data_IF_482086167493
#
_entry.id   IF_482086167493
#
_cell.length_a   1.000
_cell.length_b   1.000
_cell.length_c   1.000
_cell.angle_alpha   90.00
_cell.angle_beta   90.00
_cell.angle_gamma   90.00
#
_symmetry.space_group_name_H-M   'P 1'
#
loop_
_entity.id
_entity.type
_entity.pdbx_description
1 polymer ?
#
# COMPACT_ATOMS: atom_id res chain seq x y z
N UNK A 1 -6.60 -17.06 30.47
CA UNK A 1 -6.75 -17.02 29.15
C UNK A 1 -6.44 -18.65 29.06
N UNK A 2 -7.36 -19.47 27.84
CA UNK A 2 -6.24 -20.55 27.43
C UNK A 2 -5.84 -20.13 26.57
N UNK A 3 -4.55 -21.02 26.05
CA UNK A 3 -4.15 -20.63 25.07
C UNK A 3 -4.39 -21.24 23.57
N UNK A 4 -5.18 -19.98 23.13
CA UNK A 4 -5.78 -20.21 21.76
C UNK A 4 -7.33 -19.37 21.27
N UNK A 5 -7.59 -18.98 22.53
CA UNK A 5 -8.86 -17.52 22.12
C UNK A 5 -7.86 -16.30 21.70
N UNK A 6 -8.76 -15.77 20.45
CA UNK A 6 -8.39 -14.68 20.20
C UNK A 6 -9.34 -13.36 20.75
N UNK A 7 -9.08 -12.09 21.63
CA UNK A 7 -9.58 -11.33 22.63
C UNK A 7 -10.80 -10.64 21.49
N UNK A 8 -11.67 -11.14 22.33
CA UNK A 8 -12.93 -10.11 21.52
C UNK A 8 -12.82 -8.55 21.45
N UNK A 9 -12.41 -8.09 22.32
CA UNK A 9 -12.03 -6.63 23.11
C UNK A 9 -10.92 -6.30 22.36
N UNK A 10 -10.15 -6.98 21.69
CA UNK A 10 -8.87 -5.95 20.79
C UNK A 10 -9.41 -5.98 18.95
N UNK A 11 -10.26 -6.58 18.77
CA UNK A 11 -10.52 -7.33 17.12
C UNK A 11 -11.18 -5.34 16.45
N UNK A 12 -12.23 -4.96 17.35
CA UNK A 12 -12.31 -3.48 16.39
C UNK A 12 -11.23 -2.49 16.63
N UNK A 13 -10.42 -2.57 17.54
CA UNK A 13 -9.25 -1.67 17.07
C UNK A 13 -7.92 -2.36 16.30
N UNK A 14 -8.01 -3.75 16.36
CA UNK A 14 -7.29 -4.27 15.09
C UNK A 14 -7.70 -3.76 13.78
N UNK A 15 -8.81 -3.82 13.78
CA UNK A 15 -9.47 -3.47 12.49
C UNK A 15 -9.78 -1.91 12.37
N UNK A 16 -9.59 -1.13 13.19
CA UNK A 16 -9.72 -0.22 13.07
C UNK A 16 -8.13 0.64 12.58
N UNK A 17 -7.29 -0.31 12.83
CA UNK A 17 -6.03 0.06 12.61
C UNK A 17 -5.34 -0.25 11.17
N UNK A 18 -6.03 -1.93 10.90
CA UNK A 18 -6.31 -2.36 9.46
C UNK A 18 -6.58 -1.63 8.39
N UNK A 19 -7.80 -1.07 8.28
CA UNK A 19 -8.82 -0.20 7.43
C UNK A 19 -7.33 1.43 7.26
N UNK A 20 -6.65 1.63 7.92
CA UNK A 20 -5.95 2.90 7.38
C UNK A 20 -4.96 2.34 6.37
N UNK A 21 -4.53 1.28 6.18
CA UNK A 21 -3.43 0.47 5.15
C UNK A 21 -4.29 1.18 3.90
N UNK A 22 -3.09 1.32 3.17
CA UNK A 22 -3.26 2.28 1.81
C UNK A 22 -3.90 0.87 0.64
N UNK A 23 -4.71 1.10 -0.02
CA UNK A 23 -5.42 0.28 -1.34
C UNK A 23 -5.04 0.51 -2.36
N UNK A 24 -5.41 0.12 -3.90
CA UNK A 24 -5.60 0.48 -5.27
C UNK A 24 -6.50 1.55 -5.05
N UNK A 25 -6.83 3.05 -5.14
CA UNK A 25 -7.52 4.06 -5.66
C UNK A 25 -8.57 4.30 -4.33
N UNK A 26 -7.53 3.85 -3.17
CA UNK A 26 -8.26 3.89 -1.99
C UNK A 26 -9.98 3.17 -2.01
N UNK A 27 -9.84 1.89 -2.83
CA UNK A 27 -10.82 0.60 -2.93
C UNK A 27 -11.48 0.07 -1.76
N UNK A 28 -10.16 -0.24 -0.56
CA UNK A 28 -10.52 -0.72 0.62
C UNK A 28 -11.16 -2.17 0.09
N UNK A 29 -10.26 -2.98 -0.52
CA UNK A 29 -11.10 -3.96 -0.88
C UNK A 29 -11.00 -5.58 -0.24
N UNK A 30 -11.02 -5.18 1.31
CA UNK A 30 -11.34 -6.15 2.39
C UNK A 30 -12.30 -6.59 3.00
N UNK A 31 -12.56 -7.33 3.83
CA UNK A 31 -13.38 -8.10 4.96
C UNK A 31 -12.71 -8.71 5.58
N UNK A 32 -12.97 -8.16 6.90
CA UNK A 32 -12.95 -9.11 8.06
C UNK A 32 -13.83 -9.87 8.64
N UNK A 33 -13.49 -11.45 9.20
CA UNK A 33 -14.82 -11.94 9.72
C UNK A 33 -14.13 -12.59 11.11
N UNK A 34 -14.69 -12.04 12.60
CA UNK A 34 -14.31 -12.71 14.08
C UNK A 34 -14.95 -14.40 14.13
N UNK A 35 -14.22 -15.06 14.26
CA UNK A 35 -15.04 -16.63 14.20
C UNK A 35 -15.24 -16.86 16.04
N UNK A 36 -14.26 -15.97 16.92
CA UNK A 36 -14.19 -16.12 17.94
C UNK A 36 -12.99 -16.78 18.81
N UNK A 37 -11.92 -17.50 17.58
CA UNK A 37 -10.83 -18.20 17.83
C UNK A 37 -9.93 -17.48 16.75
N UNK A 38 -10.28 -16.43 15.70
CA UNK A 38 -9.43 -16.47 14.91
C UNK A 38 -9.96 -15.23 14.41
N UNK A 39 -9.36 -13.74 13.72
CA UNK A 39 -9.99 -13.01 12.83
C UNK A 39 -9.27 -13.40 11.08
N UNK A 40 -10.18 -13.26 10.35
CA UNK A 40 -9.67 -13.99 9.18
C UNK A 40 -9.96 -12.68 8.55
N UNK A 41 -9.47 -12.81 6.85
CA UNK A 41 -8.96 -11.67 6.41
C UNK A 41 -9.70 -11.91 4.71
N UNK A 42 -10.72 -11.71 4.23
CA UNK A 42 -11.17 -11.54 3.17
C UNK A 42 -11.07 -10.61 1.82
N UNK A 43 -10.52 -10.64 0.46
CA UNK A 43 -11.09 -9.92 -0.69
C UNK A 43 -12.62 -9.81 -0.55
N UNK A 44 -12.29 -8.54 -1.12
CA UNK A 44 -13.62 -7.95 -1.29
C UNK A 44 -13.84 -7.92 -3.07
N UNK A 45 -14.63 -8.74 -3.64
CA UNK A 45 -14.81 -8.88 -4.98
C UNK A 45 -15.79 -7.57 -5.74
N UNK A 46 -16.95 -7.47 -4.45
CA UNK A 46 -17.32 -6.15 -5.43
C UNK A 46 -16.52 -4.95 -5.37
N UNK A 47 -15.56 -4.70 -4.59
CA UNK A 47 -14.29 -3.82 -4.83
C UNK A 47 -13.44 -4.08 -5.75
N UNK A 48 -13.25 -4.75 -6.50
CA UNK A 48 -12.43 -5.05 -7.81
C UNK A 48 -12.55 -4.35 -8.43
N UNK A 49 -11.18 -3.69 -9.28
CA UNK A 49 -10.73 -3.07 -10.38
C UNK A 49 -10.52 -3.31 -11.28
N UNK A 50 -11.61 -3.85 -11.98
CA UNK A 50 -11.36 -5.02 -13.45
C UNK A 50 -10.80 -4.50 -14.34
N UNK A 51 -10.99 -3.14 -14.80
CA UNK A 51 -10.15 -2.22 -15.94
C UNK A 51 -8.81 -1.97 -15.47
N UNK A 52 -8.68 -1.39 -14.27
CA UNK A 52 -7.34 -0.67 -13.50
C UNK A 52 -6.12 -2.45 -13.17
N UNK A 53 -7.07 -3.16 -12.67
CA UNK A 53 -6.43 -4.34 -11.79
C UNK A 53 -7.20 -5.89 -12.56
N UNK A 54 -6.74 -6.11 -13.83
CA UNK A 54 -7.86 -7.28 -14.24
C UNK A 54 -7.11 -8.61 -13.39
N UNK A 55 -5.90 -8.65 -13.08
CA UNK A 55 -5.21 -9.85 -12.72
C UNK A 55 -5.13 -9.60 -11.18
N UNK A 56 -6.41 -9.13 -10.40
CA UNK A 56 -6.00 -8.97 -9.15
C UNK A 56 -5.17 -8.51 -8.08
N UNK A 57 -4.03 -8.17 -9.17
CA UNK A 57 -2.63 -7.76 -8.32
C UNK A 57 -2.37 -6.72 -6.92
N UNK A 58 -3.06 -5.87 -7.28
CA UNK A 58 -3.56 -4.45 -6.95
C UNK A 58 -4.21 -4.54 -5.70
N UNK A 59 -5.35 -5.70 -5.76
CA UNK A 59 -6.41 -6.12 -5.31
C UNK A 59 -5.86 -6.74 -3.82
N UNK A 60 -4.85 -8.32 -4.13
CA UNK A 60 -4.43 -8.69 -3.04
C UNK A 60 -2.88 -7.95 -2.10
N UNK A 61 -2.82 -7.27 -2.84
CA UNK A 61 -1.20 -6.24 -2.39
C UNK A 61 -2.14 -5.27 -1.41
N UNK A 62 -3.38 -4.49 -1.94
CA UNK A 62 -3.85 -4.03 -0.73
C UNK A 62 -4.50 -4.89 0.50
N UNK A 63 -5.04 -5.75 0.19
CA UNK A 63 -5.18 -6.71 1.43
C UNK A 63 -4.35 -7.33 2.20
N UNK A 64 -3.38 -7.34 1.20
CA UNK A 64 -1.38 -7.90 2.20
C UNK A 64 -1.37 -6.29 2.73
N UNK A 65 -1.36 -5.29 2.55
CA UNK A 65 -0.99 -4.30 3.37
C UNK A 65 -1.85 -4.09 4.71
N UNK A 66 -3.29 -4.36 4.85
CA UNK A 66 -4.21 -4.30 5.60
C UNK A 66 -4.38 -5.52 6.50
N UNK A 67 -3.23 -6.40 6.28
CA UNK A 67 -3.26 -7.58 6.94
C UNK A 67 -1.91 -6.99 7.89
N UNK A 68 -0.85 -6.85 7.06
CA UNK A 68 0.18 -6.05 7.64
C UNK A 68 0.08 -5.04 8.81
N UNK A 69 -1.33 -4.14 8.96
CA UNK A 69 -1.64 -2.87 9.66
C UNK A 69 -2.36 -3.87 10.62
N UNK A 70 -3.06 -4.69 10.48
CA UNK A 70 -3.42 -5.73 11.68
C UNK A 70 -2.51 -6.34 12.54
N UNK A 71 -1.10 -7.12 11.96
CA UNK A 71 -0.51 -7.82 12.86
C UNK A 71 0.10 -6.47 13.78
N UNK A 72 0.52 -4.94 13.00
CA UNK A 72 1.17 -4.30 13.95
C UNK A 72 0.31 -3.48 15.04
N UNK A 73 -1.07 -3.57 14.80
CA UNK A 73 -2.06 -3.73 15.82
C UNK A 73 -1.76 -4.26 16.81
N UNK A 74 -2.14 -5.95 16.44
CA UNK A 74 -2.15 -7.24 17.70
C UNK A 74 -0.09 -6.68 19.05
N UNK A 75 0.29 -6.29 17.79
CA UNK A 75 2.05 -6.41 18.60
C UNK A 75 2.21 -5.33 19.47
N UNK A 76 1.01 -4.14 19.07
CA UNK A 76 1.08 -2.95 20.37
C UNK A 76 -0.16 -3.42 21.46
N UNK A 77 -0.67 -4.39 20.95
CA UNK A 77 -1.45 -5.11 22.37
C UNK A 77 -0.74 -6.21 23.04
N UNK A 78 0.91 -6.65 22.78
CA UNK A 78 1.45 -6.99 23.10
C UNK A 78 0.77 -8.71 22.54
N UNK A 79 0.40 -8.74 21.42
CA UNK A 79 -0.10 -9.65 20.95
C UNK A 79 0.71 -10.01 19.76
N UNK A 80 0.81 -12.09 19.05
CA UNK A 80 1.84 -11.89 17.72
C UNK A 80 0.75 -13.09 17.53
N UNK A 81 0.73 -12.18 15.69
CA UNK A 81 -0.45 -13.30 14.62
C UNK A 81 0.97 -14.11 14.37
N UNK A 82 0.11 -15.18 14.41
CA UNK A 82 0.43 -16.30 13.48
C UNK A 82 -0.71 -16.66 12.16
N UNK A 83 -0.22 -16.74 10.92
CA UNK A 83 -0.84 -16.06 9.70
C UNK A 83 -0.85 -17.98 8.81
N UNK A 84 -2.11 -17.84 8.62
CA UNK A 84 -2.16 -19.41 7.46
C UNK A 84 -2.71 -18.39 6.49
N UNK A 85 -1.93 -18.43 5.43
CA UNK A 85 -2.37 -17.91 4.38
C UNK A 85 -2.78 -18.98 3.23
N UNK A 86 -4.35 -18.70 2.64
CA UNK A 86 -4.95 -19.37 1.28
C UNK A 86 -5.35 -20.75 2.06
N UNK A 87 -5.97 -20.50 3.52
CA UNK A 87 -6.28 -21.77 4.43
C UNK A 87 -7.41 -22.66 3.82
N UNK A 88 -8.26 -22.20 3.11
CA UNK A 88 -9.39 -23.16 2.66
C UNK A 88 -8.81 -23.37 0.64
N UNK A 89 -8.66 -24.33 0.66
CA UNK A 89 -9.06 -24.92 -0.76
C UNK A 89 -9.87 -24.59 -1.43
N UNK A 90 -9.77 -23.62 -2.71
CA UNK A 90 -11.22 -23.31 -3.79
C UNK A 90 -11.92 -22.19 -3.60
N UNK A 91 -11.49 -21.30 -1.94
CA UNK A 91 -12.37 -20.50 -1.93
C UNK A 91 -10.68 -18.95 -2.08
N UNK A 92 -11.14 -18.50 -3.15
CA UNK A 92 -10.16 -17.35 -3.63
C UNK A 92 -10.55 -16.19 -2.71
N UNK A 93 -10.95 -15.92 -1.82
CA UNK A 93 -11.45 -14.65 -1.34
C UNK A 93 -10.97 -14.80 0.06
N UNK A 94 -10.37 -16.11 0.79
CA UNK A 94 -9.74 -16.57 2.53
C UNK A 94 -8.63 -16.01 2.15
N UNK A 95 -8.01 -14.84 2.35
CA UNK A 95 -6.67 -14.80 1.93
C UNK A 95 -5.93 -15.20 3.34
N UNK A 96 -6.10 -15.38 4.33
CA UNK A 96 -5.37 -15.10 5.71
C UNK A 96 -6.51 -15.61 7.07
N UNK A 97 -5.80 -16.20 7.85
CA UNK A 97 -6.44 -16.26 9.24
C UNK A 97 -5.16 -16.23 10.09
N UNK A 98 -5.60 -15.16 10.79
CA UNK A 98 -4.81 -14.83 12.32
C UNK A 98 -5.49 -15.30 13.19
N UNK A 99 -4.07 -16.50 14.29
CA UNK A 99 -4.68 -16.85 15.43
C UNK A 99 -3.30 -16.03 16.03
N UNK A 100 -3.68 -15.88 17.86
CA UNK A 100 -2.90 -14.78 18.48
C UNK A 100 -2.14 -15.80 19.61
N UNK A 101 -0.81 -15.09 19.85
CA UNK A 101 -0.13 -15.86 20.97
C UNK A 101 0.43 -14.60 21.79
N UNK A 102 0.53 -14.85 23.38
CA UNK A 102 0.90 -13.69 24.05
C UNK A 102 2.16 -13.34 23.66
N UNK A 103 3.05 -11.93 23.30
CA UNK A 103 3.76 -11.57 23.21
C UNK A 103 4.75 -10.35 23.15
N UNK A 104 5.38 -10.14 23.98
CA UNK A 104 5.68 -8.33 24.76
C UNK A 104 5.95 -7.24 23.25
N UNK A 105 5.61 -6.34 23.19
CA UNK A 105 5.91 -5.04 22.19
C UNK A 105 7.22 -4.98 21.94
N UNK A 106 7.92 -4.80 21.21
CA UNK A 106 8.99 -4.17 20.98
C UNK A 106 9.17 -2.69 20.47
N UNK A 107 10.22 -1.77 21.06
CA UNK A 107 10.04 -0.44 21.10
C UNK A 107 9.68 -0.09 19.25
N UNK A 108 9.91 -0.85 18.29
CA UNK A 108 9.89 -1.20 17.02
C UNK A 108 7.88 -1.43 16.43
N UNK A 109 7.48 -1.84 17.37
CA UNK A 109 6.22 -2.26 17.03
C UNK A 109 5.46 -1.09 17.39
N UNK A 110 5.77 -0.62 18.69
CA UNK A 110 5.25 0.63 19.22
C UNK A 110 5.17 1.90 18.00
N UNK A 111 6.33 2.38 17.44
CA UNK A 111 6.76 3.10 16.39
C UNK A 111 5.78 2.74 15.45
N UNK A 112 6.07 1.41 15.15
CA UNK A 112 4.92 1.16 13.23
C UNK A 112 3.75 1.69 13.68
N UNK A 113 3.34 1.38 15.18
CA UNK A 113 1.58 1.28 15.70
C UNK A 113 1.57 3.29 15.58
N UNK A 114 2.24 3.86 16.30
CA UNK A 114 1.88 5.59 15.90
C UNK A 114 2.41 6.12 13.93
N UNK A 115 2.77 5.53 13.42
CA UNK A 115 3.05 5.37 12.20
C UNK A 115 1.59 5.50 11.39
N UNK A 116 0.90 4.32 11.90
CA UNK A 116 -0.35 4.08 11.41
C UNK A 116 -1.59 4.94 10.91
N UNK A 117 -1.37 5.89 12.16
CA UNK A 117 -2.47 7.48 11.97
C UNK A 117 -2.39 7.98 10.56
N UNK A 118 -0.74 8.63 11.11
CA UNK A 118 -0.37 9.55 10.42
C UNK A 118 0.41 9.09 9.28
N UNK A 119 0.32 8.17 8.67
CA UNK A 119 0.74 7.59 7.09
C UNK A 119 -0.20 7.80 6.19
N UNK A 120 0.10 8.93 5.16
CA UNK A 120 -0.28 9.31 4.21
C UNK A 120 0.15 8.88 2.88
N UNK A 121 -0.46 9.36 1.52
CA UNK A 121 0.52 9.15 0.42
C UNK A 121 0.48 10.38 0.11
N UNK A 122 1.59 11.04 -0.02
CA UNK A 122 1.91 12.37 -0.50
C UNK A 122 2.52 12.50 -1.81
N UNK A 123 1.49 12.99 -2.34
CA UNK A 123 1.87 12.86 -4.43
C UNK A 123 2.62 14.30 -5.15
N UNK A 124 2.78 15.18 -3.65
CA UNK A 124 3.42 16.50 -4.13
C UNK A 124 4.97 16.15 -4.22
N UNK A 125 5.54 16.56 -4.40
CA UNK A 125 7.46 17.32 -4.94
C UNK A 125 7.82 16.87 -3.65
N UNK A 126 9.03 16.68 -3.29
CA UNK A 126 9.79 15.90 -2.12
C UNK A 126 11.43 16.95 -2.31
N UNK A 127 11.35 17.44 -1.77
CA UNK A 127 12.64 18.30 -1.37
C UNK A 127 14.14 17.26 -1.62
N UNK A 128 14.79 18.57 -2.28
CA UNK A 128 16.14 18.01 -2.68
C UNK A 128 16.90 17.29 -2.15
N UNK A 129 16.65 17.38 -0.59
CA UNK A 129 17.63 16.52 0.57
C UNK A 129 17.66 15.08 0.67
N UNK A 130 18.53 15.14 0.25
CA UNK A 130 19.01 13.43 -0.02
C UNK A 130 18.84 12.32 1.32
N UNK A 131 18.32 11.10 1.30
CA UNK A 131 18.30 10.53 2.14
C UNK A 131 19.08 9.47 2.61
N UNK A 132 19.77 9.27 3.78
CA UNK A 132 21.07 8.34 3.90
C UNK A 132 20.64 7.17 3.63
N UNK A 133 22.01 6.71 3.05
CA UNK A 133 21.88 4.90 2.78
C UNK A 133 21.23 4.60 4.28
N UNK A 134 21.85 4.56 5.66
CA UNK A 134 20.98 4.37 6.52
C UNK A 134 19.57 4.19 7.14
N UNK A 135 18.77 5.17 6.72
CA UNK A 135 17.60 5.44 6.79
C UNK A 135 16.82 4.61 5.10
N UNK A 136 17.31 4.36 4.36
CA UNK A 136 16.81 3.96 3.59
C UNK A 136 16.76 2.21 3.86
N UNK A 137 18.02 1.78 4.03
CA UNK A 137 18.57 0.60 5.01
C UNK A 137 17.26 0.32 5.85
N UNK A 138 16.93 1.33 6.97
CA UNK A 138 15.99 1.19 7.72
C UNK A 138 14.79 0.79 7.07
N UNK A 139 14.12 1.86 6.86
CA UNK A 139 13.06 1.23 5.61
C UNK A 139 12.75 0.42 5.00
N UNK A 140 13.74 0.08 4.20
CA UNK A 140 13.90 -0.94 3.60
C UNK A 140 13.75 -2.53 4.02
N UNK A 141 14.14 -2.86 5.03
CA UNK A 141 14.68 -3.86 5.49
C UNK A 141 13.66 -5.10 6.22
N UNK A 142 12.11 -3.98 6.66
CA UNK A 142 11.02 -5.17 6.89
C UNK A 142 10.92 -5.94 5.89
N UNK A 143 10.81 -5.17 4.48
CA UNK A 143 10.36 -6.14 3.22
C UNK A 143 10.79 -7.70 3.37
N UNK A 144 12.01 -7.63 3.75
CA UNK A 144 12.82 -9.09 4.05
C UNK A 144 11.34 -10.21 5.24
N UNK A 145 11.02 -9.78 6.29
CA UNK A 145 9.85 -10.52 7.00
C UNK A 145 8.99 -11.07 5.85
N UNK A 146 8.56 -11.00 5.11
CA UNK A 146 7.39 -10.87 4.27
C UNK A 146 8.04 -11.95 2.73
N UNK A 147 9.03 -12.22 2.61
CA UNK A 147 10.17 -12.94 1.57
C UNK A 147 9.93 -11.85 0.32
N UNK A 148 10.24 -10.42 0.58
CA UNK A 148 10.32 -9.36 -0.39
C UNK A 148 11.71 -8.69 -0.44
N UNK A 149 12.18 -7.65 -1.19
CA UNK A 149 12.85 -6.94 -0.97
C UNK A 149 12.11 -5.55 -1.60
N UNK A 150 12.32 -4.47 -0.92
CA UNK A 150 12.98 -2.79 -1.27
C UNK A 150 13.96 -2.31 -1.67
N UNK A 151 14.31 -2.41 -2.99
CA UNK A 151 15.50 -2.24 -3.70
C UNK A 151 15.58 -0.54 -4.15
N UNK A 152 15.90 0.33 -3.74
CA UNK A 152 16.94 1.92 -4.05
C UNK A 152 17.17 1.28 -5.63
N UNK A 153 16.33 2.31 -6.28
CA UNK A 153 17.06 2.74 -8.09
C UNK A 153 17.88 3.85 -7.89
N UNK A 154 18.87 3.47 -8.52
CA UNK A 154 20.16 4.32 -8.31
C UNK A 154 19.78 5.07 -10.07
N UNK A 155 20.50 6.60 -9.81
CA UNK A 155 19.57 7.28 -10.79
C UNK A 155 19.93 6.80 -12.54
N UNK A 156 21.05 6.50 -12.58
CA UNK A 156 21.50 5.15 -13.84
C UNK A 156 20.24 4.28 -14.29
N UNK A 157 19.01 4.06 -13.43
CA UNK A 157 18.05 3.15 -13.92
C UNK A 157 16.84 3.93 -13.35
N UNK A 158 16.83 5.62 -13.06
CA UNK A 158 15.33 5.75 -13.50
C UNK A 158 15.07 5.83 -15.05
N UNK A 159 15.49 6.04 -15.95
CA UNK A 159 15.02 5.91 -17.03
C UNK A 159 14.18 4.74 -17.83
N UNK A 160 14.78 3.67 -17.21
CA UNK A 160 13.50 2.60 -17.42
C UNK A 160 11.96 2.64 -16.73
N UNK A 161 12.22 3.34 -15.62
CA UNK A 161 11.30 4.14 -14.54
C UNK A 161 10.37 4.76 -15.33
N UNK A 162 11.00 5.91 -15.57
CA UNK A 162 10.62 7.41 -16.86
C UNK A 162 9.59 6.64 -17.56
N UNK A 163 10.61 5.87 -19.13
CA UNK A 163 9.51 5.20 -19.93
C UNK A 163 8.60 4.30 -19.37
N UNK A 164 8.38 3.38 -18.73
CA UNK A 164 7.63 2.73 -18.14
C UNK A 164 6.19 3.89 -17.81
N UNK A 165 6.51 4.52 -17.04
CA UNK A 165 5.34 5.84 -16.22
C UNK A 165 5.00 6.70 -17.73
N UNK A 166 5.76 6.89 -18.50
CA UNK A 166 5.47 7.56 -19.85
C UNK A 166 4.32 6.96 -20.59
N UNK A 167 5.09 5.50 -20.64
CA UNK A 167 3.71 4.75 -21.79
C UNK A 167 2.84 4.41 -21.07
N UNK A 168 2.49 3.87 -19.60
CA UNK A 168 1.66 3.51 -19.10
C UNK A 168 0.57 4.79 -19.26
N UNK A 169 0.98 6.45 -18.77
CA UNK A 169 0.16 7.45 -18.32
C UNK A 169 -0.41 7.60 -20.20
N UNK A 170 0.01 7.08 -21.55
CA UNK A 170 0.05 7.88 -22.68
C UNK A 170 -1.16 6.62 -23.15
N UNK A 171 -1.01 5.16 -22.64
CA UNK A 171 -1.80 4.35 -22.93
C UNK A 171 -3.37 4.38 -22.17
N UNK A 172 -3.27 4.63 -20.79
CA UNK A 172 -4.34 4.88 -20.05
C UNK A 172 -4.97 6.47 -20.47
N UNK A 173 -4.57 7.23 -20.95
CA UNK A 173 -5.16 9.08 -21.49
C UNK A 173 -5.98 8.64 -22.50
N UNK A 174 -5.26 7.18 -23.37
CA UNK A 174 -6.38 7.04 -24.79
C UNK A 174 -7.44 6.23 -24.80
N UNK A 175 -7.73 5.17 -23.14
CA UNK A 175 -8.27 4.35 -22.56
C UNK A 175 -9.65 5.01 -22.25
N UNK A 176 -10.65 4.99 -22.70
CA UNK A 176 -12.33 5.55 -21.87
C UNK A 176 -12.79 4.71 -21.05
N UNK A 177 -12.28 2.96 -20.69
CA UNK A 177 -13.22 2.26 -19.94
C UNK A 177 -11.77 2.60 -18.92
N UNK A 178 -10.28 2.88 -18.53
CA UNK A 178 -9.64 2.83 -17.58
C UNK A 178 -10.16 4.24 -17.21
N UNK A 179 -9.97 5.52 -17.86
CA UNK A 179 -10.89 6.96 -17.54
C UNK A 179 -12.06 6.52 -16.51
N UNK A 180 -13.11 5.76 -16.99
CA UNK A 180 -14.49 5.96 -16.64
C UNK A 180 -14.23 5.46 -15.23
N UNK A 181 -13.56 4.12 -15.55
CA UNK A 181 -13.29 3.71 -14.10
C UNK A 181 -12.06 4.34 -12.82
N UNK A 182 -11.22 5.10 -13.34
CA UNK A 182 -10.36 6.14 -12.90
C UNK A 182 -11.56 7.32 -11.57
N UNK A 183 -11.87 8.06 -12.42
CA UNK A 183 -13.43 9.03 -12.55
C UNK A 183 -14.18 8.72 -11.39
N UNK A 184 -15.03 6.99 -11.61
CA UNK A 184 -15.54 6.36 -10.34
C UNK A 184 -14.46 6.49 -9.22
N UNK A 185 -13.56 6.34 -9.25
CA UNK A 185 -12.40 6.08 -7.56
C UNK A 185 -11.89 7.60 -7.51
N UNK A 186 -12.25 8.45 -7.97
CA UNK A 186 -10.95 9.66 -8.10
C UNK A 186 -11.63 11.43 -8.24
N UNK A 187 -11.72 12.00 -7.54
CA UNK A 187 -11.87 13.60 -8.11
C UNK A 187 -13.19 13.92 -7.18
N UNK A 188 -13.16 12.86 -6.02
CA UNK A 188 -14.63 13.11 -5.55
C UNK A 188 -14.38 14.02 -4.15
N UNK A 189 -15.83 14.22 -3.41
CA UNK A 189 -15.78 15.36 -1.96
C UNK A 189 -16.78 14.20 -1.21
N UNK A 190 -16.36 14.09 -0.23
CA UNK A 190 -17.20 13.14 1.33
C UNK A 190 -17.52 11.86 1.01
N UNK A 191 -17.12 11.23 -0.15
CA UNK A 191 -16.96 9.41 -0.20
C UNK A 191 -16.57 9.13 1.13
N UNK A 192 -17.14 7.90 1.21
CA UNK A 192 -15.70 7.09 2.36
C UNK A 192 -14.71 6.49 1.34
N UNK A 193 -14.75 6.42 0.44
CA UNK A 193 -13.78 5.25 -0.46
C UNK A 193 -13.43 6.53 -1.77
N UNK A 194 -12.25 5.86 -2.43
CA UNK A 194 -11.66 6.31 -3.72
C UNK A 194 -10.50 7.23 -2.82
N UNK A 195 -10.10 8.38 -4.04
CA UNK A 195 -9.11 9.49 -3.71
C UNK A 195 -9.87 10.53 -4.09
N UNK A 196 -9.91 11.21 -2.87
CA UNK A 196 -10.22 12.57 -3.01
C UNK A 196 -9.50 13.61 -3.78
N UNK A 197 -10.22 14.60 -4.66
CA UNK A 197 -9.51 15.97 -5.20
C UNK A 197 -8.08 16.40 -4.19
N UNK A 198 -8.69 16.87 -2.91
CA UNK A 198 -7.76 17.17 -1.84
C UNK A 198 -6.70 16.84 -1.54
N UNK A 199 -6.39 15.17 -2.18
CA UNK A 199 -5.20 14.02 -2.14
C UNK A 199 -4.27 14.67 -3.30
N UNK A 200 -4.68 14.36 -4.43
CA UNK A 200 -3.57 14.54 -5.49
C UNK A 200 -3.50 16.08 -6.40
N UNK A 201 -2.25 16.62 -6.55
CA UNK A 201 -1.80 17.25 -7.41
C UNK A 201 -2.09 17.36 -9.03
N UNK A 202 -2.11 18.67 -9.30
CA UNK A 202 -2.02 18.90 -11.01
C UNK A 202 -0.84 18.40 -11.84
N UNK A 203 -1.71 17.49 -12.39
CA UNK A 203 0.09 16.80 -13.28
C UNK A 203 1.08 18.00 -13.16
N UNK A 204 2.06 17.40 -13.25
CA UNK A 204 3.15 17.98 -13.72
C UNK A 204 4.46 18.05 -14.84
N UNK A 205 4.41 19.08 -15.54
CA UNK A 205 5.36 19.53 -16.48
C UNK A 205 7.01 18.86 -16.24
N UNK A 206 7.46 18.50 -17.04
CA UNK A 206 8.74 18.08 -16.75
C UNK A 206 9.31 17.07 -16.02
N UNK A 207 8.92 16.38 -15.16
CA UNK A 207 9.00 14.96 -14.39
C UNK A 207 9.26 13.89 -14.82
N UNK A 208 10.63 13.62 -15.22
CA UNK A 208 11.15 12.33 -15.44
C UNK A 208 10.20 11.02 -15.51
N UNK A 209 10.55 10.36 -13.88
CA UNK A 209 9.29 9.76 -13.82
C UNK A 209 7.76 9.90 -13.14
N UNK A 210 6.90 9.78 -14.37
CA UNK A 210 5.45 10.32 -14.09
C UNK A 210 4.83 9.54 -13.02
N UNK A 211 3.62 10.60 -12.26
CA UNK A 211 2.79 10.10 -11.10
C UNK A 211 1.38 9.63 -12.09
N UNK A 212 0.68 9.10 -11.42
CA UNK A 212 -0.83 8.88 -12.30
C UNK A 212 -1.38 9.99 -12.09
N UNK A 213 -1.90 10.61 -12.92
CA UNK A 213 -3.04 11.44 -12.80
C UNK A 213 -4.34 11.18 -12.22
N UNK A 214 -4.84 11.63 -11.71
CA UNK A 214 -6.23 11.69 -10.86
C UNK A 214 -7.28 12.42 -11.55
N UNK A 215 -8.47 12.14 -11.55
CA UNK A 215 -9.70 13.58 -11.79
C UNK A 215 -9.74 14.27 -11.16
N UNK A 216 -10.35 15.72 -11.48
CA UNK A 216 -10.24 17.05 -10.60
C UNK A 216 -9.33 17.07 -9.41
N UNK A 217 -7.92 17.18 -10.08
CA UNK A 217 -6.51 17.08 -9.12
C UNK A 217 -7.17 18.70 -7.94
N UNK A 218 -6.89 18.82 -6.56
CA UNK A 218 -6.77 20.09 -6.16
C UNK A 218 -5.99 20.34 -4.91
N UNK A 219 -5.13 19.82 -4.75
CA UNK A 219 -3.98 19.38 -4.45
C UNK A 219 -3.22 20.23 -4.21
N UNK A 220 -2.72 21.60 -3.76
CA UNK A 220 -1.53 22.40 -3.90
C UNK A 220 -0.16 22.00 -3.48
N UNK A 221 0.68 21.82 -4.27
CA UNK A 221 2.15 21.46 -4.90
C UNK A 221 2.44 23.13 -5.28
N UNK A 222 2.91 23.69 -3.98
CA UNK A 222 3.97 24.94 -4.15
C UNK A 222 5.25 24.65 -3.82
N UNK A 223 5.90 23.50 -4.15
CA UNK A 223 6.93 23.12 -4.12
C UNK A 223 7.89 23.38 -5.97
N UNK A 224 8.73 24.74 -5.10
CA UNK A 224 9.69 25.45 -7.18
C UNK A 224 10.89 24.19 -6.88
N UNK A 225 10.78 23.41 -8.03
CA UNK A 225 12.13 22.63 -8.63
C UNK A 225 11.71 21.24 -9.04
N UNK A 226 12.34 20.27 -9.11
CA UNK A 226 12.89 18.95 -9.70
C UNK A 226 12.68 18.19 -8.41
N UNK A 227 11.48 17.07 -8.50
CA UNK A 227 11.19 15.62 -7.45
C UNK A 227 12.24 15.30 -7.16
N UNK A 228 12.78 15.48 -5.75
CA UNK A 228 14.19 15.42 -4.80
C UNK A 228 13.76 13.95 -4.95
N UNK A 229 13.12 13.04 -4.69
CA UNK A 229 12.61 11.78 -4.34
C UNK A 229 13.50 10.49 -4.62
N UNK A 230 13.51 9.59 -3.60
CA UNK A 230 14.74 8.56 -3.83
C UNK A 230 13.17 7.28 -4.10
N UNK A 231 13.80 6.53 -5.66
CA UNK A 231 13.08 5.66 -5.94
C UNK A 231 12.80 4.00 -5.12
N UNK A 232 12.28 3.32 -4.90
CA UNK A 232 12.73 2.34 -4.26
C UNK A 232 11.53 1.38 -5.16
N UNK A 233 12.03 0.03 -5.96
CA UNK A 233 10.99 -1.04 -6.57
C UNK A 233 11.04 -2.27 -4.94
N UNK A 234 10.00 -2.98 -5.00
CA UNK A 234 9.08 -3.41 -4.04
C UNK A 234 9.09 -4.62 -5.06
N UNK A 235 9.87 -5.54 -4.96
CA UNK A 235 9.43 -6.91 -5.15
C UNK A 235 9.67 -8.59 -4.79
N UNK A 236 9.38 -9.60 -5.23
CA UNK A 236 9.28 -10.61 -4.54
C UNK A 236 9.98 -11.98 -5.71
N UNK A 237 10.34 -13.10 -5.13
CA UNK A 237 10.76 -14.04 -5.75
C UNK A 237 9.84 -14.90 -6.95
N UNK A 238 8.68 -14.54 -6.57
CA UNK A 238 7.38 -15.11 -7.40
C UNK A 238 6.52 -14.03 -8.05
N UNK A 239 5.51 -14.06 -8.39
CA UNK A 239 4.49 -13.47 -8.90
C UNK A 239 3.20 -14.26 -9.13
N UNK A 240 2.71 -14.92 -7.85
CA UNK A 240 1.76 -16.01 -7.84
C UNK A 240 0.78 -14.86 -6.64
N UNK A 241 -0.64 -15.43 -6.55
CA UNK A 241 -1.14 -14.86 -5.66
C UNK A 241 -0.93 -14.34 -3.78
N UNK A 242 0.08 -15.18 -3.38
CA UNK A 242 0.94 -15.39 -1.98
C UNK A 242 2.00 -14.60 -2.13
N UNK A 243 2.72 -14.46 -3.77
CA UNK A 243 3.60 -13.18 -3.56
C UNK A 243 2.81 -11.89 -3.67
N UNK A 244 1.79 -11.42 -4.40
CA UNK A 244 1.08 -10.53 -4.08
C UNK A 244 0.70 -9.64 -2.91
N UNK A 245 -0.02 -11.33 -2.21
CA UNK A 245 -0.19 -10.63 -0.77
C UNK A 245 0.59 -10.37 0.04
N UNK A 246 1.94 -10.94 0.24
CA UNK A 246 2.93 -10.84 1.23
C UNK A 246 3.72 -9.42 0.41
N UNK A 247 3.87 -9.23 -0.69
CA UNK A 247 3.58 -8.05 -1.38
C UNK A 247 3.01 -6.52 -0.95
N UNK A 248 2.12 -6.64 -0.54
CA UNK A 248 1.41 -6.13 0.84
C UNK A 248 1.47 -5.38 1.72
N UNK A 249 1.72 -6.40 2.31
CA UNK A 249 2.39 -6.81 3.70
C UNK A 249 3.99 -6.02 3.67
N UNK A 250 4.65 -6.24 2.82
CA UNK A 250 6.01 -5.68 2.68
C UNK A 250 5.81 -4.15 2.52
N UNK A 251 4.62 -3.70 1.69
CA UNK A 251 4.42 -2.25 1.05
C UNK A 251 4.13 -1.85 2.77
N UNK A 252 3.17 -2.33 3.06
CA UNK A 252 3.06 -1.79 4.70
C UNK A 252 3.98 -1.43 5.48
N UNK A 253 4.57 -2.26 5.53
CA UNK A 253 5.72 -2.32 6.66
C UNK A 253 7.10 -1.08 6.30
N UNK A 254 6.85 -1.10 5.21
CA UNK A 254 8.35 -0.15 4.24
C UNK A 254 7.56 1.75 4.34
N UNK A 255 5.86 1.47 4.31
CA UNK A 255 5.54 3.12 4.59
C UNK A 255 5.46 3.16 5.93
N UNK A 256 5.36 2.49 6.71
CA UNK A 256 4.89 2.76 7.93
C UNK A 256 6.01 3.14 8.59
N UNK A 257 7.84 2.38 8.17
CA UNK A 257 9.15 2.72 8.56
C UNK A 257 9.47 3.79 8.25
N UNK A 258 9.05 3.82 7.07
CA UNK A 258 9.26 5.41 6.52
C UNK A 258 9.14 6.73 7.24
N UNK A 259 7.35 6.91 7.83
CA UNK A 259 6.89 7.81 8.45
C UNK A 259 7.09 7.41 9.29
N UNK A 260 7.55 6.48 10.45
CA UNK A 260 7.97 6.48 11.94
C UNK A 260 9.62 7.32 11.86
N UNK A 261 10.18 6.95 10.89
CA UNK A 261 11.14 8.20 10.72
C UNK A 261 11.21 9.77 9.95
N UNK A 262 9.58 9.75 10.02
CA UNK A 262 9.33 11.24 9.40
C UNK A 262 9.90 11.45 8.15
N UNK A 263 9.91 10.29 7.09
CA UNK A 263 10.37 10.61 5.60
C UNK A 263 8.70 10.93 4.97
N UNK A 264 8.27 10.83 4.10
CA UNK A 264 7.24 11.27 3.62
C UNK A 264 7.25 9.90 2.51
N UNK A 265 6.00 9.75 1.71
CA UNK A 265 6.17 8.47 1.03
C UNK A 265 4.95 8.50 0.14
N UNK A 266 5.04 7.80 -1.38
CA UNK A 266 3.86 7.49 -2.25
C UNK A 266 4.29 5.87 -2.86
N UNK A 267 3.03 5.25 -2.75
CA UNK A 267 2.71 4.21 -3.80
C UNK A 267 2.57 4.03 -5.07
N UNK A 268 3.43 3.66 -6.05
CA UNK A 268 3.03 4.01 -7.44
C UNK A 268 3.00 2.72 -7.86
N UNK A 269 1.69 1.31 -8.52
CA UNK A 269 1.73 0.77 -9.15
C UNK A 269 1.10 1.18 -10.55
N UNK A 270 0.81 1.49 -11.54
CA UNK A 270 0.33 2.05 -12.34
C UNK A 270 1.05 1.36 -13.74
N UNK A 271 2.72 1.37 -14.22
CA UNK A 271 2.96 0.98 -15.24
C UNK A 271 3.19 -0.78 -15.07
N UNK A 272 3.15 -1.11 -13.53
CA UNK A 272 3.21 -2.94 -13.35
C UNK A 272 2.00 -3.49 -13.24
N UNK A 273 1.03 -2.26 -13.89
CA UNK A 273 -0.63 -2.99 -14.16
C UNK A 273 -0.22 -3.62 -15.58
N UNK A 274 0.54 -3.02 -16.06
CA UNK A 274 0.46 -3.44 -17.53
C UNK A 274 1.39 -4.84 -17.92
N UNK A 275 1.51 -5.91 -18.55
CA UNK A 275 2.15 -7.02 -18.48
C UNK A 275 3.81 -6.53 -19.30
N UNK A 276 3.55 -6.17 -20.28
CA UNK A 276 4.81 -6.18 -20.89
C UNK A 276 5.84 -4.64 -20.09
N UNK A 277 4.63 -3.84 -19.98
CA UNK A 277 5.60 -2.50 -18.73
C UNK A 277 6.72 -3.36 -17.87
N UNK A 278 5.67 -4.36 -17.14
CA UNK A 278 5.93 -5.01 -15.87
C UNK A 278 7.27 -5.55 -16.01
N UNK A 279 7.37 -6.15 -16.98
CA UNK A 279 8.21 -7.32 -18.13
C UNK A 279 10.06 -6.18 -17.87
N UNK A 280 9.78 -5.27 -18.60
CA UNK A 280 10.23 -4.33 -18.78
C UNK A 280 11.09 -3.64 -17.92
N UNK A 281 10.21 -3.17 -16.76
CA UNK A 281 11.11 -2.87 -15.31
C UNK A 281 11.52 -4.49 -15.14
N UNK A 282 10.85 -5.32 -14.64
CA UNK A 282 11.70 -6.41 -14.26
C UNK A 282 13.35 -6.73 -15.22
N UNK A 283 13.48 -6.95 -16.63
CA UNK A 283 14.48 -7.31 -16.92
C UNK A 283 15.60 -5.69 -17.00
N UNK A 284 15.25 -4.73 -17.20
CA UNK A 284 16.00 -3.34 -16.95
C UNK A 284 16.45 -2.91 -15.58
N UNK A 285 15.81 -2.82 -14.58
CA UNK A 285 15.58 -2.56 -13.28
C UNK A 285 16.29 -3.73 -12.25
N UNK A 286 15.84 -4.79 -12.90
CA UNK A 286 15.77 -5.95 -11.93
C UNK A 286 16.80 -7.00 -12.16
N UNK A 287 17.25 -7.20 -13.70
CA UNK A 287 18.04 -7.86 -14.52
C UNK A 287 17.61 -8.83 -14.11
N UNK A 288 16.17 -9.15 -14.22
CA UNK A 288 15.12 -10.72 -14.35
C UNK A 288 15.29 -11.60 -13.07
N UNK A 289 16.22 -10.75 -11.85
CA UNK A 289 16.17 -12.01 -10.71
C UNK A 289 14.91 -11.63 -9.49
N UNK A 290 14.01 -10.97 -10.05
CA UNK A 290 12.49 -10.78 -9.57
C UNK A 290 11.75 -10.04 -9.62
N UNK A 291 10.22 -10.47 -9.61
CA UNK A 291 8.87 -9.93 -9.76
C UNK A 291 8.49 -8.40 -9.14
N UNK A 292 8.74 -7.06 -10.21
CA UNK A 292 8.38 -6.24 -9.43
C UNK A 292 7.26 -6.13 -8.98
N UNK A 293 6.75 -5.24 -7.93
CA UNK A 293 5.24 -5.41 -7.40
C UNK A 293 4.30 -4.33 -7.01
N UNK A 294 5.58 -3.29 -6.20
CA UNK A 294 5.05 -1.67 -6.32
C UNK A 294 6.75 -0.76 -6.92
N UNK A 295 6.52 0.29 -7.10
CA UNK A 295 7.17 1.66 -7.19
C UNK A 295 6.80 2.31 -6.25
N UNK A 296 8.05 2.70 -4.66
CA UNK A 296 7.99 3.36 -3.80
C UNK A 296 8.44 4.55 -3.96
N UNK A 297 8.13 5.88 -3.43
CA UNK A 297 8.60 7.17 -3.75
C UNK A 297 8.97 7.78 -2.21
N UNK A 298 10.09 8.05 -1.90
CA UNK A 298 10.00 8.22 -0.71
C UNK A 298 11.50 9.89 -0.42
N UNK A 299 11.07 10.86 0.70
CA UNK A 299 12.06 11.63 0.32
C UNK A 299 10.97 12.82 1.75
N UNK A 300 11.58 14.10 1.78
CA UNK A 300 11.41 15.01 3.15
C UNK A 300 10.59 15.73 1.93
N UNK A 301 9.26 16.62 3.00
CA UNK A 301 8.07 17.60 2.40
C UNK A 301 8.96 18.28 2.72
N UNK A 302 8.62 19.86 2.00
CA UNK A 302 9.19 21.05 3.14
C UNK A 302 8.47 21.12 4.59
N UNK A 303 9.35 21.60 5.51
CA UNK A 303 8.80 21.68 6.92
C UNK A 303 7.43 22.64 7.25
N UNK A 304 7.19 23.36 6.17
CA UNK A 304 6.31 24.67 6.06
C UNK A 304 5.21 24.15 5.01
N UNK A 305 5.29 22.69 4.44
CA UNK A 305 3.88 22.24 3.81
C UNK A 305 2.87 22.12 4.88
N UNK A 306 1.88 22.50 4.09
CA UNK A 306 0.50 22.45 4.73
C UNK A 306 0.12 20.64 5.06
N UNK A 307 -0.07 20.31 6.07
CA UNK A 307 -0.63 19.27 6.55
C UNK A 307 -1.83 18.25 5.10
N UNK A 308 -1.42 17.43 4.98
CA UNK A 308 -2.38 16.62 4.09
C UNK A 308 -3.59 16.24 3.87
N UNK A 309 -4.81 16.74 3.75
CA UNK A 309 -6.09 16.62 3.86
C UNK A 309 -6.12 14.93 3.97
N UNK A 310 -7.05 14.16 5.09
CA UNK A 310 -7.61 13.13 5.27
C UNK A 310 -8.07 12.26 4.08
N UNK A 311 -7.42 11.22 3.85
CA UNK A 311 -7.65 10.49 3.25
C UNK A 311 -8.63 9.37 3.86
N UNK A 312 -9.98 9.48 3.32
CA UNK A 312 -11.31 8.52 4.40
C UNK A 312 -11.11 7.42 4.23
N UNK A 313 -11.81 6.59 4.87
CA UNK A 313 -11.96 5.33 5.09
C UNK A 313 -13.32 4.48 5.44
N UNK A 314 -13.27 3.49 5.34
CA UNK A 314 -15.19 3.06 5.41
C UNK A 314 -14.86 2.82 7.10
N UNK A 315 -16.65 2.72 7.45
CA UNK A 315 -16.59 2.52 8.92
C UNK A 315 -16.08 0.91 9.27
N UNK A 316 -15.69 0.52 10.45
CA UNK A 316 -15.52 -0.82 10.84
C UNK A 316 -16.63 -1.48 10.62
N UNK A 317 -17.90 -1.20 11.11
CA UNK A 317 -18.96 -1.78 10.52
C UNK A 317 -19.25 -2.22 9.45
N UNK A 318 -18.62 -1.18 8.57
CA UNK A 318 -18.80 -2.10 6.87
C UNK A 318 -18.11 -2.73 6.12
N UNK A 319 -17.25 -3.27 6.78
CA UNK A 319 -15.25 -4.21 6.62
C UNK A 319 -15.70 -5.39 7.62
N UNK A 320 -16.11 -4.95 8.95
CA UNK A 320 -16.45 -6.64 9.56
C UNK A 320 -17.67 -6.94 9.35
N UNK A 321 -17.62 -8.51 9.16
CA UNK A 321 -18.72 -9.17 9.00
C UNK A 321 -19.06 -9.53 10.44
N UNK A 322 -20.52 -9.45 10.95
CA UNK A 322 -20.95 -9.72 12.37
C UNK A 322 -20.89 -10.99 12.49
N UNK A 323 -20.85 -11.63 13.59
CA UNK A 323 -20.53 -13.47 13.66
C UNK A 323 -21.94 -13.59 13.08
N UNK A 324 -21.89 -14.74 12.47
CA UNK A 324 -22.96 -15.31 11.96
C UNK A 324 -23.30 -16.44 13.56
N UNK A 325 -25.33 -15.68 13.74
CA UNK A 325 -25.10 -16.33 15.08
C UNK A 325 -25.48 -17.95 14.24
N UNK A 326 -24.98 -18.77 14.64
CA UNK A 326 -25.83 -20.51 14.57
C UNK A 326 -26.00 -20.98 15.26
#
# INVERSE_FOLDING_TARGET
MNSGDFPAEVVGDVVAMAVRAPSVHNSQPWRWRFTGDALELHADPVRHLAVTDPTQRALLMSCGAALQHARVALAARDLRAEVDYFPVLGDRTHLATLRVTPGRATQADIELAEAVPRRQSDRRRYGSRPVSSARIRRVSRPAGEFGAAARLVPPTLHEPLADATRIAADRHSGDSAYLRELARWSGRHGAADGVPAANTPPPRAGEAIRQRVFTAPELPDLGTGSDGSEWLVLCTLGDDRLAHLRAGEAAGAVLLSATAIGLSSCLQTEPLGMPDLRAAIRTEVLYDCAFPQAMIRLGWVSPTAAPLPPTPRRRIAEVIDQPVRR
#
